data_IF_043827928244
#
_entry.id   IF_043827928244
#
_cell.length_a   1.000
_cell.length_b   1.000
_cell.length_c   1.000
_cell.angle_alpha   90.00
_cell.angle_beta   90.00
_cell.angle_gamma   90.00
#
_symmetry.space_group_name_H-M   'P 1'
#
loop_
_entity.id
_entity.type
_entity.pdbx_description
1 polymer ?
#
# COMPACT_ATOMS: atom_id res chain seq x y z
N UNK A 1 -48.20 -41.95 -41.85
CA UNK A 1 -47.72 -40.53 -40.62
C UNK A 1 -46.98 -41.31 -39.15
N UNK A 2 -45.61 -40.78 -39.10
CA UNK A 2 -44.74 -41.34 -38.49
C UNK A 2 -45.01 -40.42 -37.22
N UNK A 3 -45.38 -41.02 -35.91
CA UNK A 3 -45.56 -40.38 -34.59
C UNK A 3 -44.05 -40.62 -33.83
N UNK A 4 -43.49 -39.41 -33.60
CA UNK A 4 -41.87 -39.26 -32.79
C UNK A 4 -42.15 -39.72 -31.49
N UNK A 5 -41.48 -40.45 -30.70
CA UNK A 5 -41.53 -40.69 -29.72
C UNK A 5 -41.20 -39.85 -28.66
N UNK A 6 -42.46 -39.53 -28.04
CA UNK A 6 -41.74 -38.27 -26.73
C UNK A 6 -40.91 -39.49 -26.06
N UNK A 7 -39.26 -39.39 -25.97
CA UNK A 7 -38.67 -39.59 -24.89
C UNK A 7 -39.12 -39.33 -23.86
N UNK A 8 -39.77 -39.69 -22.48
CA UNK A 8 -40.04 -39.30 -21.46
C UNK A 8 -38.51 -39.21 -20.76
N UNK A 9 -38.42 -37.39 -19.96
CA UNK A 9 -37.28 -37.76 -19.12
C UNK A 9 -37.28 -38.87 -18.10
N UNK A 10 -36.34 -40.06 -18.19
CA UNK A 10 -36.60 -41.05 -16.85
C UNK A 10 -36.20 -40.07 -15.33
N UNK A 11 -37.58 -39.94 -14.28
CA UNK A 11 -37.38 -39.59 -13.12
C UNK A 11 -36.11 -39.46 -12.73
N UNK A 12 -35.27 -40.50 -12.39
CA UNK A 12 -34.27 -40.89 -12.17
C UNK A 12 -32.93 -39.65 -12.73
N UNK A 13 -33.04 -39.22 -13.91
CA UNK A 13 -32.10 -38.52 -14.28
C UNK A 13 -32.20 -36.86 -13.95
N UNK A 14 -33.25 -36.38 -14.12
CA UNK A 14 -33.57 -35.18 -13.55
C UNK A 14 -33.47 -35.23 -12.45
N UNK A 15 -33.79 -36.15 -11.26
CA UNK A 15 -32.83 -35.83 -9.91
C UNK A 15 -31.59 -36.20 -9.53
N UNK A 16 -30.74 -36.78 -10.33
CA UNK A 16 -28.99 -36.96 -10.47
C UNK A 16 -28.64 -35.66 -11.04
N UNK A 17 -29.30 -34.49 -11.90
CA UNK A 17 -28.99 -33.39 -12.52
C UNK A 17 -29.38 -32.30 -11.56
N UNK A 18 -30.25 -32.15 -11.09
CA UNK A 18 -30.32 -31.65 -9.39
C UNK A 18 -29.59 -31.72 -8.72
N UNK A 19 -28.85 -32.81 -8.23
CA UNK A 19 -28.14 -32.68 -7.17
C UNK A 19 -26.64 -31.86 -7.15
N UNK A 20 -26.37 -32.36 -9.11
CA UNK A 20 -25.11 -31.95 -9.63
C UNK A 20 -25.32 -30.56 -9.25
N UNK A 21 -26.39 -29.85 -9.88
CA UNK A 21 -26.74 -28.49 -9.70
C UNK A 21 -26.42 -28.21 -8.66
N UNK A 22 -26.95 -28.83 -7.58
CA UNK A 22 -26.59 -28.41 -5.87
C UNK A 22 -25.54 -28.56 -5.67
N UNK A 23 -24.86 -29.18 -6.11
CA UNK A 23 -23.18 -29.41 -5.57
C UNK A 23 -22.04 -28.17 -6.48
N UNK A 24 -22.28 -28.14 -7.31
CA UNK A 24 -21.74 -26.85 -8.08
C UNK A 24 -22.30 -25.56 -7.65
N UNK A 25 -23.80 -25.49 -7.29
CA UNK A 25 -23.87 -24.17 -6.31
C UNK A 25 -23.07 -23.81 -5.32
N UNK A 26 -22.99 -24.99 -4.47
CA UNK A 26 -22.04 -25.19 -3.51
C UNK A 26 -20.49 -24.60 -3.81
N UNK A 27 -20.12 -25.62 -4.66
CA UNK A 27 -18.53 -25.08 -5.08
C UNK A 27 -18.82 -23.62 -5.49
N UNK A 28 -19.29 -23.54 -6.18
CA UNK A 28 -19.23 -22.18 -6.57
C UNK A 28 -19.12 -21.04 -5.53
N UNK A 29 -20.30 -21.30 -5.05
CA UNK A 29 -20.32 -20.27 -3.40
C UNK A 29 -19.33 -20.13 -2.24
N UNK A 30 -18.87 -21.13 -2.45
CA UNK A 30 -17.71 -20.93 -2.01
C UNK A 30 -16.17 -20.87 -2.10
N UNK A 31 -16.13 -20.90 -3.21
CA UNK A 31 -14.98 -19.97 -4.01
C UNK A 31 -15.21 -18.48 -4.11
N UNK A 32 -16.45 -18.18 -4.37
CA UNK A 32 -17.31 -16.98 -4.25
C UNK A 32 -16.77 -15.91 -2.56
N UNK A 33 -17.19 -17.16 -2.04
CA UNK A 33 -17.07 -16.57 -0.46
C UNK A 33 -14.98 -16.47 0.06
N UNK A 34 -14.74 -17.24 -0.36
CA UNK A 34 -13.24 -17.32 -0.37
C UNK A 34 -12.54 -16.32 -1.05
N UNK A 35 -12.61 -16.33 -2.34
CA UNK A 35 -12.34 -14.44 -2.96
C UNK A 35 -12.73 -13.41 -2.69
N UNK A 36 -14.28 -13.31 -1.71
CA UNK A 36 -14.65 -11.94 -1.22
C UNK A 36 -13.61 -12.28 -0.07
N UNK A 37 -13.64 -13.11 0.99
CA UNK A 37 -12.55 -12.96 1.90
C UNK A 37 -11.00 -11.95 1.62
N UNK A 38 -10.56 -12.40 0.82
CA UNK A 38 -9.01 -12.16 0.00
C UNK A 38 -8.81 -10.98 -0.17
N UNK A 39 -10.16 -10.65 -0.83
CA UNK A 39 -10.04 -8.87 -1.87
C UNK A 39 -10.66 -8.40 -0.60
N UNK A 40 -11.64 -8.74 0.61
CA UNK A 40 -11.49 -7.60 2.10
C UNK A 40 -10.25 -7.69 2.58
N UNK A 41 -9.48 -8.46 2.95
CA UNK A 41 -8.57 -8.29 3.80
C UNK A 41 -7.55 -7.33 2.41
N UNK A 42 -7.18 -7.87 1.42
CA UNK A 42 -6.30 -6.63 0.68
C UNK A 42 -6.97 -5.00 0.35
N UNK A 43 -7.91 -5.28 0.87
CA UNK A 43 -8.57 -3.88 0.44
C UNK A 43 -8.47 -3.29 1.89
N UNK A 44 -8.49 -3.71 2.83
CA UNK A 44 -8.34 -3.27 4.48
C UNK A 44 -6.75 -2.66 4.51
N UNK A 45 -5.89 -3.86 4.06
CA UNK A 45 -4.29 -3.66 4.05
C UNK A 45 -4.51 -2.65 3.31
N UNK A 46 -4.30 -2.05 2.19
CA UNK A 46 -4.30 -0.96 1.20
C UNK A 46 -4.86 0.10 1.50
N UNK A 47 -6.14 -0.12 2.42
CA UNK A 47 -6.86 1.20 3.06
C UNK A 47 -5.79 1.90 4.37
N UNK A 48 -4.65 0.65 5.20
CA UNK A 48 -4.47 0.93 6.34
C UNK A 48 -3.10 1.54 5.81
N UNK A 49 -2.41 1.43 5.02
CA UNK A 49 -1.29 1.91 3.88
C UNK A 49 -1.72 2.96 3.57
N UNK A 50 -2.45 3.44 2.93
CA UNK A 50 -3.22 4.56 2.56
C UNK A 50 -3.13 5.49 3.35
N UNK A 51 -3.48 5.11 4.88
CA UNK A 51 -3.99 6.47 5.84
C UNK A 51 -2.83 6.52 6.68
N UNK A 52 -1.64 5.27 6.56
CA UNK A 52 -0.37 5.86 6.98
C UNK A 52 0.65 6.53 6.29
N UNK A 53 0.25 6.66 5.02
CA UNK A 53 0.82 7.14 4.13
C UNK A 53 0.07 8.53 4.11
N UNK A 54 -0.48 9.04 4.12
CA UNK A 54 -1.18 10.54 4.33
C UNK A 54 -0.73 11.13 5.54
N UNK A 55 -1.07 10.28 6.50
CA UNK A 55 -0.76 10.83 7.69
C UNK A 55 0.84 10.97 8.48
N UNK A 56 1.18 10.52 7.29
CA UNK A 56 2.95 10.77 7.64
C UNK A 56 3.27 11.95 6.25
N UNK A 57 2.61 12.05 5.48
CA UNK A 57 2.72 13.21 4.48
C UNK A 57 2.06 14.42 5.59
N UNK A 58 0.82 14.72 5.84
CA UNK A 58 0.25 15.24 6.92
C UNK A 58 1.49 15.90 7.98
N UNK A 59 2.08 14.93 8.93
CA UNK A 59 3.42 15.39 9.50
C UNK A 59 4.23 16.00 8.47
N UNK A 60 5.09 15.36 7.62
CA UNK A 60 5.59 16.13 7.50
C UNK A 60 5.87 17.44 6.75
N UNK A 61 4.53 17.70 6.07
CA UNK A 61 3.56 19.41 5.60
C UNK A 61 4.16 19.85 6.99
N UNK A 62 3.36 19.62 8.07
CA UNK A 62 3.79 20.44 9.33
C UNK A 62 4.94 21.10 9.46
N UNK A 63 6.02 19.74 9.34
CA UNK A 63 7.25 20.15 9.92
C UNK A 63 7.41 20.92 8.46
N UNK A 64 7.49 21.07 7.06
CA UNK A 64 7.57 21.98 5.88
C UNK A 64 7.43 23.40 6.68
N UNK A 65 6.24 23.38 6.92
CA UNK A 65 5.59 24.68 7.34
C UNK A 65 6.45 25.36 8.44
N UNK A 66 6.82 24.47 9.52
CA UNK A 66 7.83 25.06 10.42
C UNK A 66 9.14 25.19 9.90
N UNK A 67 9.67 24.87 9.72
CA UNK A 67 10.77 24.93 9.00
C UNK A 67 10.74 26.99 8.04
N UNK A 68 9.91 26.66 7.81
CA UNK A 68 9.25 28.30 6.51
C UNK A 68 9.43 29.26 7.44
N UNK A 69 8.51 28.67 8.64
CA UNK A 69 8.17 29.57 9.53
C UNK A 69 9.54 30.75 10.48
N UNK A 70 10.66 29.67 10.24
CA UNK A 70 12.07 29.88 10.99
C UNK A 70 12.35 28.69 11.98
N UNK A 71 11.05 27.97 12.66
CA UNK A 71 11.63 26.56 13.05
C UNK A 71 13.03 25.94 12.57
N UNK A 72 14.04 26.07 13.76
CA UNK A 72 15.18 25.69 13.42
C UNK A 72 15.98 24.58 14.73
N UNK A 73 14.89 23.14 14.34
CA UNK A 73 15.59 21.77 14.94
C UNK A 73 17.09 21.75 15.32
N UNK A 74 17.77 22.31 16.00
CA UNK A 74 19.01 21.68 16.49
C UNK A 74 20.41 21.10 15.52
N UNK A 75 20.09 21.69 14.51
CA UNK A 75 20.98 21.54 13.52
C UNK A 75 21.57 22.79 12.96
N UNK A 76 23.25 22.62 13.11
CA UNK A 76 23.79 23.98 12.57
C UNK A 76 23.86 23.94 10.57
N UNK A 77 23.02 23.42 10.02
CA UNK A 77 23.74 23.16 8.70
C UNK A 77 22.37 23.40 7.88
N UNK A 78 22.77 24.24 6.89
CA UNK A 78 21.35 24.40 6.32
C UNK A 78 20.68 23.88 5.74
N UNK A 79 20.42 22.14 6.02
CA UNK A 79 19.54 21.13 5.46
C UNK A 79 19.40 20.31 6.85
N UNK A 80 17.70 20.69 6.99
CA UNK A 80 17.23 19.76 8.20
C UNK A 80 16.53 18.52 7.77
N UNK A 81 16.59 17.70 8.42
CA UNK A 81 16.20 16.23 8.05
C UNK A 81 15.24 15.42 9.24
N UNK A 82 13.94 15.11 8.63
CA UNK A 82 12.98 14.84 9.59
C UNK A 82 11.99 13.03 8.67
N UNK A 83 12.04 11.96 9.70
CA UNK A 83 11.96 11.03 9.37
C UNK A 83 10.23 10.57 9.71
N UNK A 84 9.66 10.26 9.34
CA UNK A 84 8.07 9.89 10.03
C UNK A 84 7.99 8.42 9.38
N UNK A 85 8.16 7.61 10.53
CA UNK A 85 7.66 5.86 10.53
C UNK A 85 6.26 5.97 9.86
N UNK A 86 6.31 5.03 8.29
CA UNK A 86 4.85 4.78 8.15
C UNK A 86 4.59 3.16 8.47
N UNK A 87 4.90 2.38 8.34
CA UNK A 87 4.85 0.97 9.05
C UNK A 87 6.94 0.31 9.61
N UNK A 88 6.53 -0.66 10.17
CA UNK A 88 7.78 -0.82 10.97
C UNK A 88 9.38 -1.18 9.82
N UNK A 89 8.92 -0.96 8.67
CA UNK A 89 10.14 -1.11 7.64
C UNK A 89 10.32 0.05 6.76
N UNK A 90 9.18 1.17 6.57
CA UNK A 90 9.31 1.80 5.80
C UNK A 90 8.83 3.32 6.23
N UNK A 91 9.85 4.24 6.16
CA UNK A 91 10.07 5.75 6.71
C UNK A 91 9.23 6.93 5.19
N UNK A 92 8.98 8.15 5.74
CA UNK A 92 8.72 9.09 4.96
C UNK A 92 9.70 10.11 5.41
N UNK A 93 11.32 9.92 4.44
CA UNK A 93 12.29 10.87 4.79
C UNK A 93 11.99 11.95 4.01
N UNK A 94 12.26 13.58 4.93
CA UNK A 94 11.70 14.58 4.39
C UNK A 94 12.91 15.23 4.60
N UNK A 95 14.08 16.02 3.88
CA UNK A 95 14.77 17.09 3.75
C UNK A 95 14.57 18.33 2.80
N UNK A 96 14.86 19.46 3.51
CA UNK A 96 14.59 20.37 3.41
C UNK A 96 15.99 21.36 3.60
N UNK A 97 15.80 22.45 2.88
CA UNK A 97 17.24 22.95 2.92
C UNK A 97 16.96 24.71 2.82
N UNK A 98 16.83 25.67 4.07
CA UNK A 98 17.20 26.58 4.13
C UNK A 98 18.09 27.30 3.38
N UNK A 99 17.95 28.15 2.50
CA UNK A 99 18.46 29.38 1.99
C UNK A 99 18.69 30.50 2.76
N UNK A 100 19.59 30.43 3.33
CA UNK A 100 19.75 32.18 4.48
C UNK A 100 20.51 32.84 3.15
N UNK A 101 20.29 33.59 2.14
CA UNK A 101 20.62 34.71 1.46
C UNK A 101 19.76 36.15 2.02
N UNK A 102 21.07 36.46 2.53
CA UNK A 102 20.04 38.18 3.20
C UNK A 102 19.54 38.08 4.35
N UNK A 103 20.32 38.89 5.59
CA UNK A 103 19.55 39.31 6.34
C UNK A 103 18.48 40.61 6.18
N UNK A 104 17.47 40.57 5.54
CA UNK A 104 16.73 41.64 5.73
C UNK A 104 15.69 40.97 6.58
N UNK A 105 15.14 42.53 7.36
CA UNK A 105 13.84 41.88 8.12
C UNK A 105 12.30 41.62 7.61
N UNK A 106 12.97 41.23 6.49
CA UNK A 106 10.79 40.67 5.00
C UNK A 106 11.29 40.00 4.24
N UNK A 107 12.55 39.21 4.68
CA UNK A 107 13.29 38.24 3.46
C UNK A 107 12.17 37.05 3.67
N UNK A 108 11.39 36.41 2.34
CA UNK A 108 10.75 35.09 2.61
C UNK A 108 12.00 34.48 2.95
N UNK A 109 12.02 33.78 3.77
CA UNK A 109 13.19 32.69 4.10
C UNK A 109 12.60 31.58 2.87
N UNK A 110 13.81 31.65 2.10
CA UNK A 110 13.38 30.47 0.51
C UNK A 110 14.00 29.24 0.59
N UNK A 111 13.11 28.42 1.88
CA UNK A 111 12.81 27.22 1.87
C UNK A 111 12.78 26.27 0.43
N UNK A 112 14.02 25.43 0.41
CA UNK A 112 13.47 24.25 -1.15
C UNK A 112 13.66 22.61 -0.16
N UNK A 113 12.42 22.18 -0.83
CA UNK A 113 12.33 20.47 -0.03
C UNK A 113 13.76 19.65 -0.91
N UNK A 114 14.17 18.89 -0.97
CA UNK A 114 15.22 18.28 -1.95
C UNK A 114 15.33 16.76 -1.15
N UNK A 115 14.35 16.13 -0.15
CA UNK A 115 14.30 14.86 -0.80
C UNK A 115 12.55 15.07 0.05
N UNK A 116 11.85 14.01 -0.70
CA UNK A 116 10.37 13.36 -0.36
C UNK A 116 10.28 12.22 -0.59
N UNK A 117 10.66 11.44 0.15
CA UNK A 117 10.52 10.09 -0.41
C UNK A 117 10.33 9.12 0.69
N UNK A 118 9.40 8.09 0.33
CA UNK A 118 8.85 6.49 0.67
C UNK A 118 10.79 6.21 1.24
N UNK A 119 10.97 5.85 2.52
CA UNK A 119 12.42 4.77 2.14
C UNK A 119 12.25 3.56 2.68
N UNK A 120 12.32 2.33 2.00
CA UNK A 120 12.33 0.85 2.90
C UNK A 120 13.52 0.86 3.65
N UNK A 121 13.75 0.32 5.02
CA UNK A 121 14.50 0.00 5.85
C UNK A 121 14.52 -1.49 5.80
N UNK A 122 14.89 -1.94 4.72
CA UNK A 122 15.23 -3.46 5.12
C UNK A 122 16.49 -3.80 4.78
N UNK A 123 17.11 -4.22 6.16
CA UNK A 123 18.36 -4.65 6.36
C UNK A 123 18.48 -5.92 5.65
N UNK A 124 18.06 -6.20 4.03
CA UNK A 124 18.82 -7.34 3.37
C UNK A 124 20.14 -7.17 3.19
N UNK A 125 20.36 -7.71 4.39
CA UNK A 125 22.19 -8.15 4.44
C UNK A 125 22.24 -9.45 2.60
N UNK A 126 22.63 -8.88 1.50
CA UNK A 126 22.46 -9.06 0.37
C UNK A 126 23.98 -10.48 0.56
N UNK A 127 23.02 -11.75 0.54
CA UNK A 127 24.17 -12.71 0.71
C UNK A 127 25.23 -12.96 -0.46
N UNK A 128 26.40 -12.53 -0.99
CA UNK A 128 27.42 -12.47 -1.80
C UNK A 128 27.62 -13.36 -2.08
N UNK A 129 27.89 -14.69 -0.84
CA UNK A 129 28.51 -15.61 -1.02
C UNK A 129 27.90 -16.31 -2.26
N UNK A 130 28.82 -16.41 -3.44
CA UNK A 130 28.58 -17.51 -4.40
C UNK A 130 29.36 -19.10 -3.73
N UNK A 131 28.56 -20.17 -4.51
CA UNK A 131 28.72 -21.74 -3.99
C UNK A 131 29.64 -21.85 -5.44
N UNK A 132 30.86 -21.77 -5.06
CA UNK A 132 31.96 -21.86 -5.51
C UNK A 132 32.17 -23.63 -5.38
N UNK A 133 31.65 -24.47 -6.38
CA UNK A 133 31.80 -25.98 -6.08
C UNK A 133 33.65 -26.00 -6.43
N UNK A 134 34.79 -26.57 -5.49
CA UNK A 134 35.69 -26.82 -5.39
C UNK A 134 36.07 -28.06 -6.45
#
# INVERSE_FOLDING_TARGET
>A
MKKKGKHGINIGTASILLIFSVLCLISFATLTLVNAKADYNLSKNLSDRQLAYYDACHKGNAFATAVNSGYRKGISGAIMKESIPLTDKQSLDIAIIVNSSKKSFNSDNTCSIIQWQVVNHDDTEYDYSLPVMK
#
